data_IF_547092406592
#
_entry.id   IF_547092406592
#
_cell.length_a   1.000
_cell.length_b   1.000
_cell.length_c   1.000
_cell.angle_alpha   90.00
_cell.angle_beta   90.00
_cell.angle_gamma   90.00
#
_symmetry.space_group_name_H-M   'P 1'
#
loop_
_entity.id
_entity.type
_entity.pdbx_description
1 polymer ?
#
# COMPACT_ATOMS: atom_id res chain seq x y z
N UNK A 1 -0.39 -15.84 16.29
CA UNK A 1 -0.59 -16.59 15.39
C UNK A 1 -2.16 -15.81 14.56
N UNK A 2 -3.26 -15.82 15.82
CA UNK A 2 -4.22 -15.03 15.42
C UNK A 2 -4.59 -14.22 14.66
N UNK A 3 -3.93 -12.61 14.76
CA UNK A 3 -3.96 -11.24 14.09
C UNK A 3 -3.69 -11.73 11.96
N UNK A 4 -2.58 -13.05 11.84
CA UNK A 4 -2.67 -13.57 10.26
C UNK A 4 -3.47 -14.05 9.89
N UNK A 5 -4.74 -14.92 10.82
CA UNK A 5 -6.00 -15.79 10.29
C UNK A 5 -6.62 -14.77 10.45
N UNK A 6 -7.01 -13.29 10.90
CA UNK A 6 -8.09 -12.47 10.80
C UNK A 6 -8.03 -11.38 9.57
N UNK A 7 -6.47 -10.94 8.93
CA UNK A 7 -6.14 -10.67 7.74
C UNK A 7 -6.63 -11.44 6.36
N UNK A 8 -7.05 -12.98 6.06
CA UNK A 8 -6.85 -13.77 5.36
C UNK A 8 -8.86 -13.56 5.26
N UNK A 9 -9.53 -13.12 6.06
CA UNK A 9 -10.86 -12.64 5.80
C UNK A 9 -10.88 -11.32 5.17
N UNK A 10 -9.84 -10.14 4.83
CA UNK A 10 -10.26 -8.47 4.24
C UNK A 10 -9.19 -8.59 2.79
N UNK A 11 -9.17 -10.11 2.29
CA UNK A 11 -8.64 -10.00 0.90
C UNK A 11 -9.50 -9.45 -0.48
N UNK A 12 -8.89 -8.62 -0.97
CA UNK A 12 -9.68 -7.74 -2.11
C UNK A 12 -8.87 -8.16 -3.27
N UNK A 13 -9.28 -7.55 -4.52
CA UNK A 13 -8.51 -7.81 -6.29
C UNK A 13 -8.47 -9.22 -6.47
N UNK A 14 -7.57 -8.83 -7.30
CA UNK A 14 -6.66 -10.55 -7.87
C UNK A 14 -5.47 -10.82 -7.38
N UNK A 15 -5.51 -10.32 -6.49
CA UNK A 15 -3.95 -10.04 -5.74
C UNK A 15 -4.08 -10.71 -4.24
N UNK A 16 -3.40 -11.83 -3.54
CA UNK A 16 -4.01 -12.61 -2.45
C UNK A 16 -2.92 -11.72 -1.34
N UNK A 17 -2.44 -10.89 -1.46
CA UNK A 17 -1.40 -9.65 -0.75
C UNK A 17 -2.30 -8.50 -0.64
N UNK A 18 -3.03 -8.34 -1.24
CA UNK A 18 -4.36 -7.23 -1.08
C UNK A 18 -5.37 -6.89 -0.08
N UNK A 19 -5.10 -6.51 1.38
CA UNK A 19 -6.07 -6.77 2.48
C UNK A 19 -6.90 -5.21 2.47
N UNK A 20 -7.88 -5.01 2.56
CA UNK A 20 -8.84 -4.09 2.86
C UNK A 20 -9.56 -3.99 3.88
N UNK A 21 -9.40 -3.50 4.96
CA UNK A 21 -10.20 -4.02 6.41
C UNK A 21 -11.27 -2.43 6.44
N UNK A 22 -12.39 -2.40 6.11
CA UNK A 22 -13.31 -1.35 6.86
C UNK A 22 -13.43 -1.18 8.17
N UNK A 23 -14.05 0.60 8.37
CA UNK A 23 -13.87 1.24 9.73
C UNK A 23 -12.88 1.08 10.49
N UNK A 24 -11.56 0.72 10.49
CA UNK A 24 -10.25 0.24 11.05
C UNK A 24 -10.29 1.59 12.01
N UNK A 25 -10.63 2.52 12.02
CA UNK A 25 -10.67 3.79 12.63
C UNK A 25 -12.37 4.64 13.19
N UNK A 26 -12.36 4.48 14.37
CA UNK A 26 -13.97 5.45 15.02
C UNK A 26 -13.93 6.62 13.98
N UNK A 27 -14.95 7.20 13.51
CA UNK A 27 -15.12 8.41 13.27
C UNK A 27 -14.73 9.27 14.36
N UNK A 28 -14.65 9.34 15.41
CA UNK A 28 -13.80 10.36 16.68
C UNK A 28 -12.17 9.55 16.55
N UNK A 29 -11.60 9.17 15.87
CA UNK A 29 -10.52 8.93 16.21
C UNK A 29 -10.60 9.50 13.97
N UNK A 30 -11.12 9.26 13.22
CA UNK A 30 -10.97 9.99 12.19
C UNK A 30 -11.14 11.57 12.51
N UNK A 31 -11.80 12.26 13.14
CA UNK A 31 -11.77 13.75 13.11
C UNK A 31 -10.74 14.25 14.42
N UNK A 32 -10.25 13.88 15.36
CA UNK A 32 -8.72 14.04 15.78
C UNK A 32 -7.81 14.21 15.02
N UNK A 33 -7.82 12.91 13.89
CA UNK A 33 -6.77 13.21 12.82
C UNK A 33 -6.22 14.13 12.06
N UNK A 34 -7.90 14.14 11.43
CA UNK A 34 -7.82 15.51 10.59
C UNK A 34 -7.82 16.61 11.49
N UNK A 35 -8.54 17.40 12.51
CA UNK A 35 -7.88 18.03 13.14
C UNK A 35 -5.95 17.83 13.27
N UNK A 36 -5.62 16.87 13.84
CA UNK A 36 -4.05 17.16 13.78
C UNK A 36 -3.21 17.56 12.62
N UNK A 37 -4.05 16.85 11.14
CA UNK A 37 -3.20 17.26 9.75
C UNK A 37 -3.24 18.75 9.02
N UNK A 38 -5.17 19.17 9.89
CA UNK A 38 -5.17 20.88 9.14
C UNK A 38 -4.41 21.66 10.36
N UNK A 39 -3.86 21.24 11.53
CA UNK A 39 -3.35 21.87 12.64
C UNK A 39 -1.64 22.10 12.40
N UNK A 40 -1.19 21.38 11.59
CA UNK A 40 -0.01 21.19 11.42
C UNK A 40 0.66 22.39 10.68
N UNK A 41 1.56 22.97 10.93
CA UNK A 41 2.31 24.20 10.21
C UNK A 41 1.97 24.34 9.38
N UNK A 42 1.61 24.70 8.04
CA UNK A 42 1.75 25.37 6.81
C UNK A 42 3.03 24.92 6.18
N UNK A 43 4.19 24.82 7.14
CA UNK A 43 5.48 24.67 6.55
C UNK A 43 5.51 23.51 6.17
N UNK A 44 4.66 22.33 7.25
CA UNK A 44 4.67 20.55 7.22
C UNK A 44 3.80 20.17 5.29
N UNK A 45 3.07 21.88 4.76
CA UNK A 45 2.33 20.77 3.18
C UNK A 45 3.53 21.48 2.50
N UNK A 46 4.00 20.85 1.62
CA UNK A 46 4.65 20.81 0.13
C UNK A 46 3.55 21.08 -0.84
N UNK A 47 3.18 21.60 -2.00
CA UNK A 47 2.30 21.70 -2.81
C UNK A 47 2.65 20.60 -4.01
N UNK A 48 2.63 19.73 -4.33
CA UNK A 48 2.86 19.00 -5.47
C UNK A 48 1.66 19.11 -6.92
N UNK A 49 2.54 18.98 -7.73
CA UNK A 49 1.47 19.35 -9.31
C UNK A 49 -0.27 19.63 -9.36
N UNK A 50 -0.65 18.04 -8.69
CA UNK A 50 -1.58 18.04 -8.41
C UNK A 50 -2.43 17.47 -6.56
N UNK A 51 -1.61 17.53 -5.83
CA UNK A 51 -2.14 17.51 -4.41
C UNK A 51 -0.89 18.18 -3.84
N UNK A 52 -1.78 17.97 -1.89
CA UNK A 52 -0.50 18.16 -0.98
C UNK A 52 0.05 17.21 -0.59
N UNK A 53 1.12 17.13 0.26
CA UNK A 53 1.77 16.45 0.86
C UNK A 53 2.69 16.55 2.08
N UNK A 54 2.34 16.21 3.21
CA UNK A 54 3.16 16.49 4.54
C UNK A 54 4.07 15.26 4.41
N UNK A 55 5.13 15.19 5.51
CA UNK A 55 6.59 13.99 5.53
C UNK A 55 6.74 14.53 7.16
N UNK A 56 5.99 13.03 7.60
CA UNK A 56 6.80 13.07 8.95
C UNK A 56 7.49 11.74 9.23
N UNK A 57 8.26 11.30 10.06
CA UNK A 57 8.89 10.16 10.79
C UNK A 57 10.69 10.53 9.82
N UNK A 58 10.40 11.37 9.55
CA UNK A 58 11.85 11.85 8.82
C UNK A 58 12.15 12.01 7.62
N UNK A 59 13.59 12.12 6.53
CA UNK A 59 13.66 12.39 4.88
C UNK A 59 13.91 11.39 4.61
N UNK A 60 13.40 10.83 3.50
CA UNK A 60 13.96 9.54 2.81
C UNK A 60 15.14 9.97 1.66
N UNK A 61 16.17 9.23 1.73
CA UNK A 61 17.09 9.55 0.92
C UNK A 61 17.52 7.99 0.00
N UNK A 62 18.88 8.19 -0.84
CA UNK A 62 19.50 7.10 -1.41
C UNK A 62 19.87 6.01 -0.33
N UNK A 63 20.48 6.61 0.92
CA UNK A 63 21.04 6.15 2.02
C UNK A 63 19.92 5.38 3.04
N UNK A 64 19.05 5.70 2.69
CA UNK A 64 17.76 5.27 3.67
C UNK A 64 17.14 6.56 4.24
N UNK A 65 16.59 6.17 5.67
CA UNK A 65 16.31 7.34 6.15
C UNK A 65 17.12 8.01 7.21
N UNK A 66 16.68 9.47 7.06
CA UNK A 66 17.33 10.11 8.08
C UNK A 66 15.69 10.44 9.29
N UNK A 67 16.03 9.44 10.34
CA UNK A 67 15.05 9.41 11.01
C UNK A 67 14.47 10.77 11.88
N UNK A 68 13.31 11.04 12.25
CA UNK A 68 12.98 12.34 13.29
C UNK A 68 11.63 11.64 13.83
N UNK A 69 11.30 12.08 15.05
CA UNK A 69 10.09 11.21 16.14
C UNK A 69 9.15 11.59 14.92
N UNK A 70 7.97 10.60 15.49
CA UNK A 70 6.64 11.02 14.68
C UNK A 70 5.94 11.51 16.21
N UNK A 71 4.84 12.52 15.31
CA UNK A 71 4.23 13.02 16.62
C UNK A 71 2.68 12.27 17.39
N UNK A 72 2.60 12.16 18.68
CA UNK A 72 1.94 11.35 19.21
C UNK A 72 0.65 10.48 18.70
N UNK A 73 0.46 11.32 17.88
CA UNK A 73 -1.12 11.27 17.39
C UNK A 73 -0.65 10.40 16.07
N UNK A 74 0.70 10.05 15.20
CA UNK A 74 0.96 9.30 14.33
C UNK A 74 1.21 8.30 15.08
N UNK A 75 2.16 8.28 15.89
CA UNK A 75 2.64 7.17 16.66
C UNK A 75 1.93 6.43 17.36
N UNK A 76 0.70 6.65 17.98
CA UNK A 76 -1.01 5.57 18.33
C UNK A 76 -1.45 4.73 16.61
N UNK A 77 -1.20 5.73 15.71
CA UNK A 77 -1.73 5.05 14.52
C UNK A 77 -0.91 4.12 13.93
N UNK A 78 0.41 4.33 13.98
CA UNK A 78 1.44 3.71 13.31
C UNK A 78 2.13 1.96 14.54
N UNK A 79 1.57 2.42 15.49
CA UNK A 79 1.59 1.12 16.54
C UNK A 79 -0.18 0.27 16.35
N UNK A 80 -0.78 0.88 16.42
CA UNK A 80 -1.85 0.34 15.98
C UNK A 80 -1.72 -0.81 14.76
N UNK A 81 -1.85 -0.08 13.72
CA UNK A 81 -1.57 -0.85 12.79
C UNK A 81 -0.18 -1.84 12.28
N UNK A 82 0.56 -1.76 13.43
CA UNK A 82 1.73 -2.76 13.77
C UNK A 82 1.57 -4.10 13.96
N UNK A 83 0.18 -3.42 15.18
CA UNK A 83 -0.02 -4.29 16.67
C UNK A 83 -1.13 -5.73 15.80
N UNK A 84 -2.04 -4.62 14.96
CA UNK A 84 -3.41 -5.40 14.59
C UNK A 84 -2.72 -6.32 13.05
N UNK A 85 -2.15 -5.73 12.58
CA UNK A 85 -1.79 -6.60 11.32
C UNK A 85 -0.89 -7.63 11.30
N UNK A 86 0.27 -7.76 12.22
CA UNK A 86 1.88 -8.41 12.66
C UNK A 86 2.18 -8.53 11.08
N UNK A 87 2.38 -7.63 10.52
CA UNK A 87 3.00 -7.29 8.98
C UNK A 87 4.64 -6.79 9.18
N UNK A 88 4.15 -5.71 9.58
CA UNK A 88 5.59 -4.76 9.84
C UNK A 88 6.64 -5.33 10.70
N UNK A 89 7.90 -5.06 10.80
CA UNK A 89 8.85 -6.01 11.41
C UNK A 89 8.83 -4.90 12.92
N UNK A 90 8.38 -3.51 12.59
CA UNK A 90 8.38 -2.83 14.00
C UNK A 90 7.04 -1.36 13.81
N UNK A 91 6.67 -0.68 14.85
CA UNK A 91 5.77 0.07 14.36
C UNK A 91 6.49 1.02 12.66
N UNK A 92 5.49 1.55 12.30
CA UNK A 92 5.99 2.23 11.32
C UNK A 92 6.30 3.72 11.56
N UNK A 93 7.80 4.24 10.94
CA UNK A 93 8.77 5.22 11.56
C UNK A 93 8.34 6.15 10.52
N UNK A 94 8.26 5.76 9.00
CA UNK A 94 8.05 7.25 8.33
C UNK A 94 6.29 6.99 7.71
N UNK A 95 5.66 8.58 7.80
CA UNK A 95 3.87 8.53 6.89
C UNK A 95 4.36 9.91 6.05
N UNK A 96 3.74 9.58 4.94
CA UNK A 96 3.09 10.64 3.79
C UNK A 96 1.83 10.64 3.92
N UNK A 97 1.31 11.77 4.39
CA UNK A 97 0.08 12.15 3.99
C UNK A 97 -0.19 13.26 2.90
N UNK A 98 -1.10 12.60 1.90
CA UNK A 98 -1.27 12.78 0.85
C UNK A 98 -3.15 13.62 1.13
N UNK A 99 -3.06 14.61 0.67
CA UNK A 99 -4.35 15.94 0.21
C UNK A 99 -5.03 15.72 -1.36
N UNK A 100 -6.06 15.09 -1.43
CA UNK A 100 -6.45 15.61 -2.90
C UNK A 100 -7.88 16.09 -2.41
N UNK A 101 -7.63 17.04 -3.50
CA UNK A 101 -9.23 17.98 -3.72
C UNK A 101 -10.03 16.91 -4.85
N UNK A 102 -11.36 17.04 -5.19
CA UNK A 102 -12.04 16.71 -6.48
C UNK A 102 -11.37 16.65 -7.48
N UNK A 103 -11.38 15.67 -8.48
CA UNK A 103 -10.89 15.51 -9.58
C UNK A 103 -8.97 15.49 -9.80
N UNK A 104 -8.39 15.62 -7.98
CA UNK A 104 -7.29 15.29 -8.48
C UNK A 104 -6.99 13.70 -7.93
N UNK A 105 -5.91 13.49 -8.18
CA UNK A 105 -5.12 11.94 -8.01
C UNK A 105 -3.47 12.05 -8.40
N UNK A 106 -2.95 10.42 -8.28
CA UNK A 106 -1.37 10.76 -8.62
C UNK A 106 -0.97 9.83 -9.77
N UNK A 107 -0.24 10.13 -10.40
CA UNK A 107 0.13 8.91 -11.26
C UNK A 107 0.73 7.61 -11.16
N UNK A 108 0.18 5.88 -12.04
CA UNK A 108 1.08 5.22 -11.87
C UNK A 108 2.23 4.95 -11.52
N UNK A 109 2.73 4.71 -10.48
CA UNK A 109 3.47 4.77 -9.77
C UNK A 109 4.28 3.20 -8.76
N UNK A 110 5.36 3.07 -8.36
CA UNK A 110 5.77 2.36 -7.40
C UNK A 110 6.62 2.88 -6.69
N UNK A 111 6.12 2.26 -5.14
CA UNK A 111 7.23 2.42 -3.90
C UNK A 111 8.30 2.46 -4.15
N UNK A 112 9.42 3.30 -3.62
CA UNK A 112 10.78 3.58 -3.56
C UNK A 112 11.53 2.42 -3.17
N UNK A 113 12.69 1.59 -3.67
CA UNK A 113 13.34 0.60 -2.96
C UNK A 113 13.95 0.69 -1.02
N UNK A 114 13.69 1.94 -0.65
CA UNK A 114 14.05 2.45 0.67
C UNK A 114 12.91 1.88 1.49
N UNK A 115 11.86 1.64 1.49
CA UNK A 115 10.86 1.25 2.50
C UNK A 115 11.14 -0.24 2.45
N UNK A 116 10.45 -0.96 3.62
CA UNK A 116 9.95 -2.46 4.11
C UNK A 116 8.73 -2.59 3.23
N UNK A 117 8.73 -3.74 1.93
CA UNK A 117 7.54 -3.94 1.25
C UNK A 117 6.72 -4.51 1.65
N UNK A 118 5.70 -3.65 2.54
CA UNK A 118 4.79 -3.57 3.09
C UNK A 118 3.96 -2.07 3.30
N UNK A 119 2.82 -1.63 2.24
CA UNK A 119 2.60 -1.01 2.69
C UNK A 119 0.90 -0.73 3.47
N UNK A 120 0.69 0.52 4.47
CA UNK A 120 -0.42 0.56 5.30
C UNK A 120 -0.66 2.26 4.40
N UNK A 121 -1.65 2.30 4.01
CA UNK A 121 -2.71 3.54 3.34
C UNK A 121 -4.29 3.64 4.38
N UNK A 122 -4.04 4.62 5.17
CA UNK A 122 -5.13 4.90 5.98
C UNK A 122 -6.03 5.86 6.00
N UNK A 123 -7.53 5.63 5.04
CA UNK A 123 -8.15 6.69 4.08
C UNK A 123 -9.17 7.36 5.09
N UNK A 124 -8.93 9.11 5.05
CA UNK A 124 -9.81 9.99 6.04
C UNK A 124 -10.30 10.53 4.50
N UNK A 125 -11.84 11.22 5.20
CA UNK A 125 -12.55 12.13 4.84
C UNK A 125 -13.38 11.68 3.55
N UNK A 126 -12.87 11.91 2.38
CA UNK A 126 -14.05 11.27 1.17
C UNK A 126 -13.31 9.84 0.83
N UNK A 127 -14.23 9.45 -0.25
CA UNK A 127 -13.62 8.00 -0.65
C UNK A 127 -12.70 8.42 -1.61
N UNK A 128 -11.88 7.27 -2.10
CA UNK A 128 -11.33 7.35 -3.46
C UNK A 128 -11.00 5.98 -3.97
N UNK A 129 -10.72 5.88 -5.33
CA UNK A 129 -10.50 4.46 -5.60
C UNK A 129 -9.00 4.48 -6.16
N UNK A 130 -8.42 3.48 -5.39
CA UNK A 130 -7.46 3.17 -6.04
C UNK A 130 -6.65 2.05 -7.05
N UNK A 131 -6.45 2.31 -8.07
CA UNK A 131 -5.82 1.04 -9.51
C UNK A 131 -4.94 0.23 -9.37
N UNK A 132 -4.41 -0.74 -9.49
CA UNK A 132 -3.53 -1.73 -9.25
C UNK A 132 -3.66 -1.93 -10.56
N UNK A 133 -2.16 -1.77 -11.28
CA UNK A 133 -1.93 -1.94 -12.76
C UNK A 133 -0.72 -2.91 -12.75
N UNK A 134 -0.61 -4.05 -13.02
CA UNK A 134 0.73 -5.19 -13.35
C UNK A 134 1.79 -4.58 -14.12
N UNK A 135 2.61 -4.44 -13.60
CA UNK A 135 4.04 -4.16 -14.85
C UNK A 135 4.57 -4.73 -15.77
N UNK A 136 4.47 -3.95 -16.80
CA UNK A 136 5.03 -4.54 -18.01
C UNK A 136 5.87 -5.64 -17.60
N UNK A 137 6.53 -5.96 -17.07
CA UNK A 137 7.83 -7.41 -16.53
C UNK A 137 6.78 -8.76 -16.11
N UNK A 138 6.24 -8.59 -15.78
CA UNK A 138 5.14 -9.55 -15.04
C UNK A 138 4.37 -9.93 -16.47
N UNK A 139 3.46 -8.80 -17.26
CA UNK A 139 2.89 -9.14 -18.43
C UNK A 139 3.80 -10.01 -19.56
N UNK A 140 5.46 -9.63 -19.59
CA UNK A 140 6.26 -10.57 -20.48
C UNK A 140 6.35 -11.81 -20.50
N UNK A 141 5.93 -11.92 -19.15
CA UNK A 141 6.28 -13.74 -18.58
C UNK A 141 4.91 -14.45 -19.33
N UNK A 142 3.93 -13.92 -19.23
CA UNK A 142 2.46 -14.43 -19.70
C UNK A 142 2.68 -14.27 -21.41
N UNK A 143 3.56 -14.17 -21.96
CA UNK A 143 3.38 -13.94 -23.60
C UNK A 143 3.99 -15.31 -24.20
N UNK A 144 5.21 -15.50 -23.60
CA UNK A 144 6.20 -16.80 -23.86
C UNK A 144 5.55 -18.48 -24.05
N UNK A 145 4.50 -18.43 -23.84
CA UNK A 145 4.49 -19.96 -23.49
C UNK A 145 3.54 -20.49 -25.07
N UNK A 146 3.75 -19.78 -26.10
CA UNK A 146 3.59 -20.49 -27.66
C UNK A 146 4.58 -20.24 -27.99
N UNK A 147 4.46 -21.76 -28.59
CA UNK A 147 5.58 -22.03 -29.39
C UNK A 147 7.19 -22.37 -28.87
N UNK A 148 7.29 -23.72 -28.68
CA UNK A 148 7.77 -24.38 -29.55
C UNK A 148 7.69 -26.04 -29.86
N UNK A 149 7.22 -27.02 -30.42
CA UNK A 149 6.60 -28.20 -30.58
C UNK A 149 8.04 -28.74 -31.24
N UNK A 150 8.56 -29.49 -29.78
CA UNK A 150 9.48 -30.88 -30.18
C UNK A 150 10.04 -31.67 -29.07
N UNK A 151 9.63 -32.91 -28.61
CA UNK A 151 10.36 -34.13 -28.17
C UNK A 151 11.04 -34.05 -27.38
N UNK A 152 10.59 -34.61 -25.85
CA UNK A 152 11.27 -35.97 -25.22
C UNK A 152 11.75 -35.37 -23.85
N UNK A 153 11.52 -35.75 -22.47
CA UNK A 153 11.55 -36.06 -21.66
C UNK A 153 10.89 -35.68 -20.65
N UNK A 154 10.56 -36.62 -19.70
CA UNK A 154 9.51 -36.31 -18.74
C UNK A 154 10.53 -36.15 -17.41
N UNK A 155 10.29 -34.86 -16.94
CA UNK A 155 11.21 -34.41 -15.83
C UNK A 155 9.17 -34.19 -14.81
N UNK A 156 9.20 -34.15 -14.14
CA UNK A 156 8.06 -33.92 -12.93
C UNK A 156 8.65 -32.74 -11.98
N UNK A 157 8.25 -31.79 -13.04
CA UNK A 157 8.83 -30.56 -12.34
C UNK A 157 7.57 -29.95 -12.38
N UNK A 158 6.61 -29.66 -10.30
CA UNK A 158 6.01 -29.04 -10.52
C UNK A 158 5.54 -28.16 -11.21
N UNK A 159 4.51 -27.77 -11.60
CA UNK A 159 3.60 -27.05 -12.91
C UNK A 159 3.38 -25.82 -11.43
N UNK A 160 4.36 -24.94 -10.59
CA UNK A 160 4.12 -24.18 -9.91
C UNK A 160 2.73 -23.39 -10.92
N UNK A 161 1.73 -23.46 -10.54
CA UNK A 161 0.54 -22.41 -11.32
C UNK A 161 0.87 -21.25 -11.50
N UNK A 162 1.21 -20.80 -12.54
CA UNK A 162 2.03 -19.72 -13.11
C UNK A 162 0.58 -18.91 -13.20
N UNK A 163 0.40 -17.59 -11.98
CA UNK A 163 -0.96 -17.08 -11.99
C UNK A 163 -0.99 -16.06 -13.33
N UNK A 164 -2.10 -16.47 -14.11
CA UNK A 164 -2.45 -16.12 -15.35
C UNK A 164 -3.41 -15.20 -15.09
N UNK A 165 -3.65 -14.87 -13.72
CA UNK A 165 -4.12 -13.81 -12.76
C UNK A 165 -4.41 -12.66 -12.14
N UNK A 166 -2.69 -12.33 -12.75
CA UNK A 166 -2.74 -10.82 -12.78
C UNK A 166 -3.15 -9.53 -13.61
N UNK A 167 -4.16 -9.54 -13.57
CA UNK A 167 -5.59 -8.74 -14.55
C UNK A 167 -5.39 -6.99 -13.88
N UNK A 168 -5.25 -6.29 -13.94
CA UNK A 168 -5.79 -5.06 -13.27
C UNK A 168 -7.06 -4.78 -12.50
N UNK A 169 -6.96 -4.24 -11.37
CA UNK A 169 -8.03 -4.32 -10.21
C UNK A 169 -8.06 -2.89 -9.66
N UNK A 170 -9.49 -2.55 -9.06
CA UNK A 170 -9.49 -1.47 -8.38
C UNK A 170 -9.94 -1.76 -6.98
N UNK A 171 -9.84 -0.73 -5.96
CA UNK A 171 -9.98 -0.82 -4.51
C UNK A 171 -10.62 0.48 -4.50
N UNK A 172 -11.86 0.55 -4.02
CA UNK A 172 -12.73 1.69 -3.60
C UNK A 172 -12.32 2.48 -1.93
N UNK A 173 -11.57 2.60 -1.49
CA UNK A 173 -11.10 3.50 -0.22
C UNK A 173 -12.11 4.27 0.59
N UNK A 174 -13.25 3.65 1.60
CA UNK A 174 -14.38 4.57 2.04
C UNK A 174 -13.44 5.00 2.98
N UNK A 175 -13.60 6.15 3.83
CA UNK A 175 -13.33 7.03 5.10
C UNK A 175 -13.03 5.93 5.83
N UNK A 176 -12.11 6.20 6.79
CA UNK A 176 -11.77 5.45 7.79
C UNK A 176 -11.21 3.79 7.66
N UNK A 177 -10.89 3.28 6.30
CA UNK A 177 -10.43 2.20 5.95
C UNK A 177 -9.34 2.09 6.16
N UNK A 178 -8.85 0.92 6.07
CA UNK A 178 -7.58 0.52 6.18
C UNK A 178 -6.88 -0.10 4.94
N UNK A 179 -6.00 0.04 4.25
CA UNK A 179 -5.63 -0.74 2.82
C UNK A 179 -3.67 -1.49 2.75
N UNK A 180 -4.10 -2.35 3.36
CA UNK A 180 -2.59 -3.15 3.22
C UNK A 180 -2.42 -3.95 2.23
N UNK A 181 -0.92 -3.71 1.32
CA UNK A 181 -0.91 -4.15 0.78
C UNK A 181 1.06 -5.12 0.72
N UNK A 182 1.23 -5.56 0.46
CA UNK A 182 2.53 -6.62 0.34
C UNK A 182 3.07 -7.80 -1.27
N UNK A 183 3.92 -7.89 -1.23
CA UNK A 183 5.01 -8.76 -1.55
C UNK A 183 5.03 -8.61 -3.55
N UNK A 184 4.05 -9.17 -4.28
CA UNK A 184 3.78 -9.24 -5.88
C UNK A 184 2.56 -7.74 -5.70
N UNK A 185 1.81 -7.46 -4.84
CA UNK A 185 1.54 -6.01 -5.37
C UNK A 185 1.99 -4.94 -4.95
N UNK A 186 3.04 -4.77 -4.50
CA UNK A 186 3.94 -4.24 -3.62
C UNK A 186 5.51 -4.00 -5.01
N UNK A 187 5.62 -5.13 -5.38
CA UNK A 187 6.85 -5.17 -6.23
C UNK A 187 6.31 -5.37 -7.96
N UNK A 188 5.04 -5.79 -7.62
CA UNK A 188 4.78 -6.10 -9.54
C UNK A 188 3.53 -5.32 -9.68
N UNK A 189 3.21 -4.54 -9.20
CA UNK A 189 2.27 -3.12 -9.62
C UNK A 189 2.55 -1.51 -9.70
N UNK A 190 2.01 -0.96 -10.07
CA UNK A 190 1.69 0.44 -10.03
C UNK A 190 0.41 1.09 -10.38
#
# INVERSE_FOLDING_TARGET
>A
MEAKETLKNFKVGSLPTVMYIPDFITETEQTMLLSNVYGASMSKWKSLKNRRLQNWGGVVHEKGLLPQDLPPWLTKITEKIYEESGLFPSAINHVLINEYLPNQGIMPHQDGPAYFPVVAILSLGSSVVMDFTPHSRLSLCTNNVKEDNSNGATSDIEKDECLDNHHPFSVLLMPRSLLIFKDEAYSGCK
#
